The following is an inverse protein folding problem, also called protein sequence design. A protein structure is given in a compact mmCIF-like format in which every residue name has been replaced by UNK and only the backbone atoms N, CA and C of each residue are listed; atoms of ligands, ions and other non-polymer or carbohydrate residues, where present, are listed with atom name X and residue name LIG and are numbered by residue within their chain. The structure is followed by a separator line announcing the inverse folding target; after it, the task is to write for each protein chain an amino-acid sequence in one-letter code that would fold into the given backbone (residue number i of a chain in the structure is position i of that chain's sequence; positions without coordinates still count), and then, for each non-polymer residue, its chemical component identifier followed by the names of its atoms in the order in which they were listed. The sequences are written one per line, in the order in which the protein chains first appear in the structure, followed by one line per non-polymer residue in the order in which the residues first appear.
data_IF_450761111541
#
_entry.id   IF_450761111541
#
_cell.length_a   1.000
_cell.length_b   1.000
_cell.length_c   1.000
_cell.angle_alpha   90.00
_cell.angle_beta   90.00
_cell.angle_gamma   90.00
#
_symmetry.space_group_name_H-M   'P 1'
#
loop_
_entity.id
_entity.type
_entity.pdbx_description
1 polymer ?
#
# COMPACT_ATOMS: atom_id res chain seq x y z
N UNK A 1 -8.12 -17.13 7.64
CA UNK A 1 -7.39 -15.71 7.50
C UNK A 1 -5.50 -16.20 7.85
N UNK A 2 -5.32 -17.12 8.60
CA UNK A 2 -3.92 -17.43 8.79
C UNK A 2 -3.52 -18.51 7.44
N UNK A 3 -4.08 -19.16 7.39
CA UNK A 3 -3.84 -19.94 5.74
C UNK A 3 -3.49 -18.95 4.85
N UNK A 4 -3.95 -17.51 4.31
CA UNK A 4 -3.50 -16.97 3.15
C UNK A 4 -2.73 -16.20 3.76
N UNK A 5 -2.59 -15.64 4.88
CA UNK A 5 -1.11 -15.05 5.20
C UNK A 5 0.48 -16.07 5.21
N UNK A 6 0.04 -17.34 5.80
CA UNK A 6 1.16 -18.24 5.03
C UNK A 6 1.08 -17.89 3.73
N UNK A 7 0.00 -18.46 3.21
CA UNK A 7 0.56 -18.57 1.47
C UNK A 7 1.07 -17.59 0.93
N UNK A 8 0.87 -16.29 0.95
CA UNK A 8 1.20 -15.01 1.03
C UNK A 8 2.82 -15.24 0.72
N UNK A 9 3.08 -15.31 2.09
CA UNK A 9 4.25 -15.51 2.82
C UNK A 9 5.31 -16.33 2.18
N UNK A 10 4.66 -17.68 1.91
CA UNK A 10 5.63 -18.70 0.65
C UNK A 10 5.95 -18.08 -0.14
N UNK A 11 4.62 -17.62 -1.10
CA UNK A 11 4.84 -16.94 -2.30
C UNK A 11 6.23 -15.52 -2.32
N UNK A 12 6.02 -14.98 -1.20
CA UNK A 12 6.64 -13.78 -1.22
C UNK A 12 8.22 -14.30 -1.19
N UNK A 13 8.23 -15.26 -0.10
CA UNK A 13 9.81 -16.39 -0.23
C UNK A 13 10.41 -16.78 -1.76
N UNK A 14 9.57 -17.51 -2.10
CA UNK A 14 9.74 -18.18 -3.39
C UNK A 14 10.42 -17.05 -4.21
N UNK A 15 9.27 -16.14 -4.32
CA UNK A 15 9.60 -15.06 -5.93
C UNK A 15 11.10 -14.41 -5.10
N UNK A 16 11.25 -13.96 -4.33
CA UNK A 16 12.72 -12.97 -3.82
C UNK A 16 13.66 -14.53 -4.00
N UNK A 17 13.63 -16.08 -3.40
CA UNK A 17 14.73 -16.55 -3.60
C UNK A 17 14.83 -17.12 -5.10
N UNK A 18 13.70 -17.12 -6.26
CA UNK A 18 13.97 -17.62 -8.11
C UNK A 18 14.49 -16.55 -8.38
N UNK A 19 14.69 -15.04 -7.39
CA UNK A 19 14.97 -13.55 -8.16
C UNK A 19 16.51 -13.70 -8.15
N UNK A 20 16.60 -14.15 -6.70
CA UNK A 20 18.19 -14.32 -6.23
C UNK A 20 19.31 -15.54 -7.35
N UNK A 21 18.20 -16.66 -7.13
CA UNK A 21 18.88 -18.04 -8.03
C UNK A 21 18.95 -17.59 -9.50
N UNK A 22 18.93 -16.57 -10.41
CA UNK A 22 18.55 -16.41 -11.07
C UNK A 22 18.92 -14.55 -12.11
N UNK A 23 20.38 -14.28 -11.33
CA UNK A 23 20.03 -12.67 -11.30
C UNK A 23 19.87 -12.62 -12.76
N UNK A 24 20.52 -13.10 -14.00
CA UNK A 24 21.10 -12.54 -15.30
C UNK A 24 19.74 -12.84 -15.90
N UNK A 25 18.77 -13.66 -15.62
CA UNK A 25 17.34 -14.09 -16.29
C UNK A 25 17.01 -12.94 -16.69
N UNK A 26 16.20 -12.77 -18.01
CA UNK A 26 14.84 -11.44 -17.83
C UNK A 26 13.84 -12.22 -16.87
N UNK A 27 13.72 -13.42 -16.74
CA UNK A 27 12.08 -13.51 -16.00
C UNK A 27 12.40 -12.93 -14.51
N UNK A 28 13.81 -12.83 -14.16
CA UNK A 28 14.07 -11.91 -12.90
C UNK A 28 12.78 -10.75 -12.12
N UNK A 29 12.69 -10.08 -13.36
CA UNK A 29 11.77 -8.75 -13.19
C UNK A 29 10.36 -9.26 -13.19
N UNK A 30 9.57 -10.29 -13.84
CA UNK A 30 8.20 -10.76 -13.85
C UNK A 30 8.00 -11.85 -12.15
N UNK A 31 9.11 -12.42 -11.97
CA UNK A 31 9.09 -12.99 -10.93
C UNK A 31 9.40 -12.01 -9.32
N UNK A 32 10.24 -11.20 -9.54
CA UNK A 32 9.79 -10.09 -8.78
C UNK A 32 8.78 -8.99 -8.12
N UNK A 33 7.71 -9.54 -9.18
CA UNK A 33 6.64 -8.95 -9.30
C UNK A 33 5.08 -9.69 -9.18
N UNK A 34 5.82 -10.98 -9.18
CA UNK A 34 4.43 -12.47 -9.03
C UNK A 34 3.80 -11.53 -6.82
N UNK A 35 4.57 -11.31 -6.28
CA UNK A 35 4.15 -10.98 -5.04
C UNK A 35 2.75 -9.99 -5.07
N UNK A 36 3.15 -9.33 -5.96
CA UNK A 36 1.79 -8.11 -6.26
C UNK A 36 0.65 -8.45 -6.68
N UNK A 37 0.11 -9.40 -7.64
CA UNK A 37 -0.93 -10.11 -7.76
C UNK A 37 -1.67 -10.49 -6.51
N UNK A 38 -1.74 -10.82 -5.20
CA UNK A 38 -2.53 -11.23 -4.40
C UNK A 38 -2.87 -9.60 -3.89
N UNK A 39 -2.05 -8.60 -4.14
CA UNK A 39 -2.09 -7.23 -3.59
C UNK A 39 -3.06 -6.67 -4.48
N UNK A 40 -3.01 -6.79 -5.96
CA UNK A 40 -4.57 -6.52 -6.78
C UNK A 40 -5.63 -6.83 -6.49
N UNK A 41 -5.58 -8.21 -6.26
CA UNK A 41 -7.03 -8.78 -5.72
C UNK A 41 -7.49 -8.41 -4.03
N UNK A 42 -6.63 -7.96 -3.31
CA UNK A 42 -6.67 -6.90 -2.30
C UNK A 42 -7.40 -5.66 -2.56
N UNK A 43 -6.86 -4.93 -3.23
CA UNK A 43 -7.65 -4.10 -3.98
C UNK A 43 -9.30 -4.25 -4.30
N UNK A 44 -9.22 -5.12 -4.88
CA UNK A 44 -10.54 -5.61 -5.36
C UNK A 44 -11.88 -6.26 -4.18
N UNK A 45 -10.92 -6.84 -3.34
CA UNK A 45 -11.73 -7.32 -1.70
C UNK A 45 -11.98 -6.17 -1.09
N UNK A 46 -11.37 -4.79 -1.05
CA UNK A 46 -11.75 -3.79 -0.35
C UNK A 46 -12.82 -3.12 -1.20
N UNK A 47 -12.61 -2.91 -1.99
CA UNK A 47 -13.64 -2.32 -3.33
C UNK A 47 -15.10 -2.70 -2.85
N UNK A 48 -14.66 -4.07 -3.11
CA UNK A 48 -16.33 -5.08 -2.29
C UNK A 48 -16.83 -5.17 -1.36
N UNK A 49 -16.15 -4.89 -0.22
CA UNK A 49 -16.25 -4.62 1.49
C UNK A 49 -16.82 -3.56 1.61
N UNK A 50 -16.27 -2.03 1.01
CA UNK A 50 -16.77 -1.25 0.88
C UNK A 50 -18.65 -0.83 0.04
N UNK A 51 -18.71 -1.85 -0.80
CA UNK A 51 -20.07 -1.47 -1.42
C UNK A 51 -21.11 -2.43 -0.78
N UNK A 52 -20.29 -3.84 0.55
CA UNK A 52 -21.57 -4.21 1.41
C UNK A 52 -21.98 -3.69 2.38
N UNK A 53 -20.50 -3.03 3.25
CA UNK A 53 -20.68 -1.96 4.64
C UNK A 53 -21.93 -0.91 4.57
N UNK A 54 -22.06 -0.33 5.22
CA UNK A 54 -23.26 0.73 5.57
C UNK A 54 -22.69 1.84 4.88
N UNK A 55 -23.70 2.58 4.59
CA UNK A 55 -23.42 4.24 3.58
C UNK A 55 -22.44 5.21 4.56
N UNK A 56 -22.60 4.74 5.92
CA UNK A 56 -21.93 5.75 7.36
C UNK A 56 -20.16 5.22 7.03
N UNK A 57 -20.69 3.83 7.27
CA UNK A 57 -18.87 3.29 7.06
C UNK A 57 -18.22 3.59 5.95
N UNK A 58 -19.01 3.13 5.13
CA UNK A 58 -18.53 3.79 4.08
C UNK A 58 -17.44 4.65 3.27
N UNK A 59 -18.37 5.93 3.70
CA UNK A 59 -18.28 7.50 3.86
C UNK A 59 -16.92 7.64 5.01
N UNK A 60 -17.20 6.89 6.11
CA UNK A 60 -15.80 7.32 6.83
C UNK A 60 -14.36 6.91 6.17
N UNK A 61 -14.53 5.18 5.70
CA UNK A 61 -13.35 4.58 4.96
C UNK A 61 -13.16 5.75 3.73
N UNK A 62 -14.24 6.06 2.84
CA UNK A 62 -13.51 6.87 1.41
C UNK A 62 -12.56 8.03 1.96
N UNK A 63 -13.86 8.94 3.32
CA UNK A 63 -13.24 10.04 3.59
C UNK A 63 -11.38 10.06 4.35
N UNK A 64 -11.39 8.74 5.00
CA UNK A 64 -10.43 8.75 5.45
C UNK A 64 -8.80 8.29 4.90
N UNK A 65 -9.60 7.47 3.31
CA UNK A 65 -8.91 7.26 2.04
C UNK A 65 -8.06 8.45 1.64
N UNK A 66 -9.34 9.37 0.93
CA UNK A 66 -8.71 10.87 0.51
C UNK A 66 -7.88 11.45 1.17
N UNK A 67 -7.85 11.82 2.23
CA UNK A 67 -7.17 12.35 3.18
C UNK A 67 -6.16 11.86 3.65
N UNK A 68 -5.80 10.61 3.02
CA UNK A 68 -4.31 9.87 3.15
C UNK A 68 -3.79 9.96 2.12
N UNK A 69 -4.31 9.73 1.22
CA UNK A 69 -3.98 10.17 -0.48
C UNK A 69 -3.17 11.65 -0.35
N UNK A 70 -4.34 12.42 -0.85
CA UNK A 70 -3.56 14.12 -0.45
C UNK A 70 -2.48 14.48 0.60
N UNK A 71 -2.69 13.89 1.78
CA UNK A 71 -1.65 13.83 2.64
C UNK A 71 -0.34 13.18 2.12
N UNK A 72 -0.53 11.94 1.44
CA UNK A 72 0.96 11.56 1.23
C UNK A 72 1.39 11.98 0.15
N UNK A 73 0.35 12.66 -1.35
CA UNK A 73 1.24 12.83 -2.00
C UNK A 73 1.74 14.45 -1.86
N UNK A 74 1.32 14.88 -0.96
CA UNK A 74 1.75 16.42 -0.25
C UNK A 74 3.30 16.27 0.25
N UNK A 75 3.41 15.27 0.78
CA UNK A 75 4.51 14.79 1.37
C UNK A 75 5.67 14.36 0.74
N UNK A 76 4.92 13.11 -0.27
CA UNK A 76 6.23 12.59 -1.27
C UNK A 76 7.06 13.62 -2.20
N UNK A 77 5.52 14.80 -3.00
CA UNK A 77 6.13 15.72 -3.84
C UNK A 77 6.87 17.04 -3.07
N UNK A 78 6.45 17.27 -1.63
CA UNK A 78 7.60 17.80 -1.13
C UNK A 78 8.71 17.62 -1.00
N UNK A 79 8.68 15.87 -0.35
CA UNK A 79 10.41 15.30 -0.53
C UNK A 79 10.99 15.73 -1.34
N UNK A 80 10.28 15.27 -3.30
CA UNK A 80 10.78 15.14 -4.20
C UNK A 80 11.55 16.37 -4.80
N UNK A 81 10.68 17.16 -4.52
CA UNK A 81 11.52 18.38 -4.53
C UNK A 81 12.33 18.82 -3.87
N UNK A 82 12.92 18.47 -2.64
CA UNK A 82 13.96 18.90 -1.96
C UNK A 82 15.04 17.57 -2.83
N UNK A 83 14.90 16.41 -2.27
CA UNK A 83 15.70 15.68 -3.58
C UNK A 83 16.24 16.28 -4.98
N UNK A 84 15.64 17.15 -5.39
CA UNK A 84 16.04 17.94 -6.72
C UNK A 84 16.47 19.03 -5.98
N UNK A 85 16.63 19.35 -5.13
CA UNK A 85 17.57 20.65 -4.34
C UNK A 85 18.82 19.76 -3.84
N UNK A 86 19.11 18.91 -3.64
CA UNK A 86 19.98 18.04 -3.43
C UNK A 86 20.03 17.23 -2.31
N UNK A 87 19.18 16.88 -1.52
CA UNK A 87 18.82 15.99 -0.72
C UNK A 87 18.40 14.20 -1.22
N UNK A 88 19.02 13.28 0.26
CA UNK A 88 19.60 11.85 -0.50
C UNK A 88 18.58 11.25 -1.03
N UNK A 89 18.38 10.55 -2.10
CA UNK A 89 16.86 9.39 -2.83
C UNK A 89 16.90 8.63 -1.59
N UNK A 90 15.25 8.97 -1.36
CA UNK A 90 15.14 7.54 -0.41
C UNK A 90 13.97 6.58 -1.33
N UNK A 91 14.46 5.34 -0.58
CA UNK A 91 13.21 4.21 -1.16
C UNK A 91 11.87 4.75 -1.38
N UNK A 92 11.74 4.16 -2.21
CA UNK A 92 10.19 4.38 -2.34
C UNK A 92 9.01 3.88 -1.41
N UNK A 93 9.66 2.22 -0.60
CA UNK A 93 8.79 1.73 0.64
C UNK A 93 8.11 2.44 1.44
N UNK A 94 9.01 3.80 1.79
CA UNK A 94 9.03 4.87 2.33
C UNK A 94 7.08 5.75 2.31
N UNK A 95 6.96 5.42 0.28
CA UNK A 95 5.64 5.68 0.64
C UNK A 95 4.35 5.22 1.20
N UNK A 96 4.76 3.98 1.23
CA UNK A 96 3.55 2.83 1.57
C UNK A 96 3.23 3.71 3.30
N UNK A 97 4.72 3.77 3.90
CA UNK A 97 4.82 3.85 5.41
C UNK A 97 4.05 5.28 5.70
N UNK A 98 4.43 6.57 4.69
CA UNK A 98 3.45 7.75 5.01
C UNK A 98 2.16 7.75 4.54
N UNK A 99 1.85 6.81 3.80
CA UNK A 99 0.30 6.50 3.36
C UNK A 99 -0.51 5.80 4.80
N UNK A 100 0.15 4.94 5.17
CA UNK A 100 -0.58 3.97 6.12
C UNK A 100 -0.63 5.07 7.17
N UNK A 101 0.52 5.95 7.82
CA UNK A 101 0.66 6.48 9.26
C UNK A 101 -0.89 8.19 8.66
N UNK A 102 -0.52 8.35 7.69
CA UNK A 102 -1.99 8.96 7.22
C UNK A 102 -3.09 8.84 7.01
N UNK A 103 -3.72 7.43 6.94
CA UNK A 103 -4.78 6.29 6.56
C UNK A 103 -5.21 6.48 8.16
N UNK A 104 -4.18 6.03 9.01
CA UNK A 104 -4.50 6.23 10.35
C UNK A 104 -5.15 7.26 11.03
N UNK A 105 -4.12 8.37 10.51
CA UNK A 105 -4.29 9.18 11.63
C UNK A 105 -5.61 10.27 11.06
N UNK A 106 -5.98 9.86 9.55
CA UNK A 106 -7.42 10.60 8.93
C UNK A 106 -8.19 9.47 9.56
N UNK A 107 -8.14 8.46 9.93
CA UNK A 107 -9.21 7.36 10.63
C UNK A 107 -9.47 7.91 12.48
N UNK A 108 -9.25 8.71 13.17
CA UNK A 108 -9.51 9.25 14.17
C UNK A 108 -10.01 10.12 14.27
N UNK A 109 -10.54 11.20 13.52
CA UNK A 109 -11.49 12.14 13.55
C UNK A 109 -12.32 11.67 12.86
N UNK A 110 -12.25 11.08 11.60
CA UNK A 110 -13.73 10.89 11.23
C UNK A 110 -14.78 9.58 12.00
N UNK A 111 -13.87 8.92 12.38
CA UNK A 111 -15.06 7.99 13.90
C UNK A 111 -15.29 9.13 14.86
N UNK A 112 -14.78 10.32 15.29
CA UNK A 112 -15.87 11.03 16.56
C UNK A 112 -16.45 12.09 16.04
N UNK A 113 -16.55 12.02 14.59
CA UNK A 113 -17.64 12.95 14.26
C UNK A 113 -19.13 12.24 13.89
N UNK A 114 -19.09 10.94 13.73
CA UNK A 114 -20.05 9.90 13.47
C UNK A 114 -20.60 8.94 14.92
N UNK A 115 -19.56 9.24 15.97
CA UNK A 115 -20.68 9.20 17.30
C UNK A 115 -21.27 10.08 17.81
#
# INVERSE_FOLDING_TARGET
MTLAFVAYAVLVALSVSLTEAFPDSVWRYPLAVIPMAPFVYGIAAYVRYLRLVDELVRRMALEALAIAFGATAAITFGYGFMEHAGLPHINWWWVWAVMGVSWILAGLPTQRRYR
#
